data_IF_084754032952
#
_entry.id   IF_084754032952
#
_cell.length_a   1.000
_cell.length_b   1.000
_cell.length_c   1.000
_cell.angle_alpha   90.00
_cell.angle_beta   90.00
_cell.angle_gamma   90.00
#
_symmetry.space_group_name_H-M   'P 1'
#
loop_
_entity.id
_entity.type
_entity.pdbx_description
1 polymer ?
#
# COMPACT_ATOMS: atom_id res chain seq x y z
N UNK A 1 -21.59 1.74 -2.23
CA UNK A 1 -21.22 2.38 -1.04
C UNK A 1 -20.41 1.58 -0.25
N UNK A 2 -21.32 0.22 -0.21
CA UNK A 2 -20.71 -1.03 0.52
C UNK A 2 -19.54 -1.24 0.08
N UNK A 3 -18.92 -1.35 -1.10
CA UNK A 3 -17.60 -1.84 -1.66
C UNK A 3 -16.54 -0.69 -1.21
N UNK A 4 -16.83 0.69 -1.01
CA UNK A 4 -15.79 1.81 -0.37
C UNK A 4 -15.84 1.17 1.13
N UNK A 5 -16.75 1.09 2.08
CA UNK A 5 -16.93 0.34 3.58
C UNK A 5 -15.66 -1.19 3.36
N UNK A 6 -15.85 -1.97 1.99
CA UNK A 6 -14.56 -3.09 2.01
C UNK A 6 -13.59 -2.61 2.21
N UNK A 7 -13.04 -1.76 0.65
CA UNK A 7 -11.95 -1.58 0.76
C UNK A 7 -11.17 -0.49 1.77
N UNK A 8 -11.76 -0.12 2.30
CA UNK A 8 -11.15 0.58 3.96
C UNK A 8 -11.29 -0.03 4.52
N UNK A 9 -12.12 -1.17 4.84
CA UNK A 9 -11.92 -2.02 5.77
C UNK A 9 -10.57 -2.87 5.91
N UNK A 10 -10.07 -3.73 4.43
CA UNK A 10 -9.85 -4.32 3.74
C UNK A 10 -8.16 -3.96 4.54
N UNK A 11 -8.28 -2.49 3.93
CA UNK A 11 -6.71 -1.68 3.90
C UNK A 11 -6.47 -1.66 5.62
N UNK A 12 -7.58 -1.12 6.13
CA UNK A 12 -7.26 -1.21 7.80
C UNK A 12 -6.68 -2.86 8.73
N UNK A 13 -7.45 -3.41 8.55
CA UNK A 13 -6.46 -4.83 8.61
C UNK A 13 -5.16 -5.01 8.49
N UNK A 14 -5.34 -4.80 7.13
CA UNK A 14 -3.82 -5.44 6.25
C UNK A 14 -2.76 -4.11 7.46
N UNK A 15 -2.94 -3.03 7.07
CA UNK A 15 -2.07 -2.53 7.58
C UNK A 15 -2.21 -2.36 9.11
N UNK A 16 -2.85 -2.61 9.81
CA UNK A 16 -3.19 -2.89 11.49
C UNK A 16 -2.31 -4.28 11.71
N UNK A 17 -2.46 -5.76 10.91
CA UNK A 17 -1.89 -6.91 11.17
C UNK A 17 0.31 -6.39 10.76
N UNK A 18 0.40 -5.55 9.79
CA UNK A 18 1.53 -4.98 9.76
C UNK A 18 2.28 -4.88 11.13
N UNK A 19 1.45 -3.65 11.51
CA UNK A 19 2.06 -3.36 12.82
C UNK A 19 1.85 -4.06 14.11
N UNK A 20 0.62 -5.03 14.23
CA UNK A 20 0.51 -6.13 15.33
C UNK A 20 1.79 -6.90 15.46
N UNK A 21 1.96 -7.75 13.95
CA UNK A 21 2.59 -9.03 13.66
C UNK A 21 3.96 -8.34 13.61
N UNK A 22 4.26 -7.23 13.19
CA UNK A 22 5.60 -7.46 12.52
C UNK A 22 6.54 -6.02 12.63
N UNK A 23 6.27 -5.47 14.34
CA UNK A 23 6.58 -4.18 14.70
C UNK A 23 8.15 -3.63 13.84
N UNK A 24 8.71 -4.54 14.44
CA UNK A 24 10.06 -3.91 14.10
C UNK A 24 10.50 -4.03 12.42
N UNK A 25 9.49 -4.47 11.86
CA UNK A 25 9.84 -4.66 10.23
C UNK A 25 9.08 -3.10 9.81
N UNK A 26 7.87 -2.89 10.33
CA UNK A 26 7.90 -1.53 9.91
C UNK A 26 8.97 -0.59 10.25
N UNK A 27 9.39 -0.44 11.23
CA UNK A 27 10.11 0.72 12.08
C UNK A 27 11.57 0.55 10.87
N UNK A 28 12.12 -0.55 10.98
CA UNK A 28 13.28 -0.76 9.35
C UNK A 28 12.95 0.01 8.25
N UNK A 29 11.57 -0.56 7.45
CA UNK A 29 11.54 0.05 6.56
C UNK A 29 10.97 1.52 6.63
N UNK A 30 10.75 2.03 7.19
CA UNK A 30 10.64 3.18 7.78
C UNK A 30 12.07 4.06 8.14
N UNK A 31 13.12 3.65 8.60
CA UNK A 31 14.39 3.93 8.62
C UNK A 31 15.58 3.93 7.24
N UNK A 32 14.78 2.62 5.76
CA UNK A 32 15.53 2.40 4.67
C UNK A 32 14.59 3.74 3.84
N UNK A 33 13.73 4.19 4.34
CA UNK A 33 12.69 5.12 3.21
C UNK A 33 13.22 6.51 3.72
N UNK A 34 13.53 6.66 4.89
CA UNK A 34 14.15 7.84 5.29
C UNK A 34 15.75 8.13 4.86
N UNK A 35 16.45 7.54 4.66
CA UNK A 35 17.92 7.59 4.38
C UNK A 35 17.80 7.75 2.70
N UNK A 36 16.09 7.70 1.89
CA UNK A 36 16.03 7.36 0.52
C UNK A 36 15.93 9.46 -0.02
N UNK A 37 16.58 10.09 -1.05
CA UNK A 37 16.43 11.20 -1.22
C UNK A 37 14.94 11.20 -1.56
N UNK A 38 14.37 12.72 -1.58
CA UNK A 38 13.49 13.24 -1.43
C UNK A 38 12.05 12.64 -3.31
N UNK A 39 13.23 12.65 -4.15
CA UNK A 39 13.01 12.19 -5.63
C UNK A 39 12.36 10.73 -5.74
N UNK A 40 13.73 10.34 -4.89
CA UNK A 40 13.27 8.96 -5.21
C UNK A 40 12.21 8.21 -4.63
N UNK A 41 12.02 8.50 -3.02
CA UNK A 41 10.74 8.31 -2.37
C UNK A 41 9.50 8.56 -3.05
N UNK A 42 9.45 9.74 -3.78
CA UNK A 42 8.20 10.47 -4.63
C UNK A 42 7.95 9.32 -5.88
N UNK A 43 9.51 8.57 -6.63
CA UNK A 43 9.31 7.96 -7.45
C UNK A 43 8.47 6.25 -7.04
N UNK A 44 8.90 5.97 -5.71
CA UNK A 44 8.79 5.06 -5.13
C UNK A 44 7.14 4.85 -5.04
N UNK A 45 6.62 5.94 -4.41
CA UNK A 45 5.58 6.42 -4.37
C UNK A 45 4.27 6.22 -5.69
N UNK A 46 4.73 6.87 -6.88
CA UNK A 46 4.31 7.42 -8.09
C UNK A 46 4.17 5.49 -8.52
N UNK A 47 5.50 4.77 -8.50
CA UNK A 47 5.39 3.60 -9.00
C UNK A 47 4.27 2.20 -8.08
N UNK A 48 4.22 2.54 -6.97
CA UNK A 48 3.18 2.22 -6.73
C UNK A 48 1.22 2.18 -6.32
N UNK A 49 1.61 3.42 -6.56
CA UNK A 49 0.31 3.99 -7.21
C UNK A 49 -0.11 3.39 -8.43
N UNK A 50 1.03 3.22 -9.46
CA UNK A 50 0.51 3.05 -10.93
C UNK A 50 0.51 1.52 -10.59
N UNK A 51 0.83 0.81 -10.28
CA UNK A 51 0.80 -1.03 -9.73
C UNK A 51 -0.65 -1.00 -9.65
N UNK A 52 -0.80 -0.22 -8.48
CA UNK A 52 -2.36 -0.26 -7.72
C UNK A 52 -3.16 0.33 -8.87
N UNK A 53 -3.73 1.06 -9.57
CA UNK A 53 -4.40 1.49 -10.82
C UNK A 53 -4.25 0.64 -11.68
N UNK A 54 -3.02 -0.10 -12.07
CA UNK A 54 -2.83 -1.49 -13.26
C UNK A 54 -4.05 -2.91 -12.50
N UNK A 55 -3.83 -3.14 -11.39
CA UNK A 55 -3.99 -4.33 -10.54
C UNK A 55 -5.82 -3.90 -10.33
N UNK A 56 -5.87 -2.60 -10.21
CA UNK A 56 -7.20 -2.50 -9.92
C UNK A 56 -8.01 -2.74 -11.65
N UNK A 57 -7.67 -2.14 -12.52
CA UNK A 57 -8.13 -2.28 -13.82
C UNK A 57 -8.64 -3.59 -13.92
N UNK A 58 -7.04 -4.38 -14.08
CA UNK A 58 -6.97 -5.89 -14.13
C UNK A 58 -7.91 -6.67 -13.54
N UNK A 59 -8.23 -6.09 -12.39
CA UNK A 59 -9.84 -6.77 -11.38
C UNK A 59 -10.74 -6.72 -12.34
N UNK A 60 -10.95 -5.56 -12.84
CA UNK A 60 -12.45 -4.69 -13.42
C UNK A 60 -12.67 -6.01 -14.66
N UNK A 61 -11.39 -6.09 -15.49
CA UNK A 61 -11.38 -6.64 -16.65
C UNK A 61 -11.79 -8.38 -16.27
N UNK A 62 -11.02 -8.58 -15.62
CA UNK A 62 -12.17 -10.20 -14.83
C UNK A 62 -12.88 -10.60 -14.12
N UNK A 63 -14.13 -8.92 -14.38
CA UNK A 63 -14.83 -9.25 -13.83
C UNK A 63 -15.56 -8.62 -12.71
N UNK A 64 -14.71 -8.65 -11.85
CA UNK A 64 -14.93 -7.97 -10.37
C UNK A 64 -15.91 -5.67 -10.82
#
# INVERSE_FOLDING_TARGET
MTNVLLALGLVLIVEGLAWVLAPSLVERMLELLRELPVEARRQLGALALVSGLILLWLAHWLGA
#
